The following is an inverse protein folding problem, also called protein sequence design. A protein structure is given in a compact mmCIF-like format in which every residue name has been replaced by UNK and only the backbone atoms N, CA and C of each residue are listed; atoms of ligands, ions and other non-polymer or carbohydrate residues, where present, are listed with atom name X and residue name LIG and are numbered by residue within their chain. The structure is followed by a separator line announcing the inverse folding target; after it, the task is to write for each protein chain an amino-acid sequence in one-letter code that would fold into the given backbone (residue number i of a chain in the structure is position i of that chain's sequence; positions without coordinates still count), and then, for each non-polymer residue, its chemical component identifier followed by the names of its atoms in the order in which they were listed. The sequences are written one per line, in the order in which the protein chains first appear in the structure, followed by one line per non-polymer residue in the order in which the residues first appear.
data_IF_168255228517
#
_entry.id   IF_168255228517
#
_cell.length_a   1.000
_cell.length_b   1.000
_cell.length_c   1.000
_cell.angle_alpha   90.00
_cell.angle_beta   90.00
_cell.angle_gamma   90.00
#
_symmetry.space_group_name_H-M   'P 1'
#
loop_
_entity.id
_entity.type
_entity.pdbx_description
1 polymer ?
#
# COMPACT_ATOMS: atom_id res chain seq x y z
N UNK A 1 1.89 -4.28 -6.08
CA UNK A 1 1.61 -2.88 -6.07
C UNK A 1 1.18 -2.33 -5.25
N UNK A 2 0.95 -0.85 -4.53
CA UNK A 2 0.37 -0.45 -3.40
C UNK A 2 0.33 0.77 -3.64
N UNK A 3 -0.81 1.44 -3.03
CA UNK A 3 -1.40 3.04 -3.34
C UNK A 3 -1.98 3.24 -1.38
N UNK A 4 -1.13 4.20 -0.74
CA UNK A 4 -2.25 5.23 -0.01
C UNK A 4 -2.92 6.33 -0.30
N UNK A 5 -3.87 6.40 0.58
CA UNK A 5 -5.47 7.45 0.33
C UNK A 5 -5.66 7.93 1.81
N UNK A 6 -5.55 9.19 2.05
CA UNK A 6 -5.57 10.53 2.52
C UNK A 6 -6.42 11.36 2.29
N UNK A 7 -7.02 12.37 3.00
CA UNK A 7 -7.79 13.59 2.67
C UNK A 7 -7.76 14.19 4.03
N UNK A 8 -7.37 15.53 4.41
CA UNK A 8 -7.91 16.31 5.51
C UNK A 8 -9.51 16.09 5.98
N UNK A 9 -10.14 16.41 5.01
CA UNK A 9 -11.57 16.17 5.67
C UNK A 9 -11.89 14.55 6.13
N UNK A 10 -11.72 13.36 5.90
CA UNK A 10 -12.15 12.28 5.92
C UNK A 10 -11.47 11.57 7.84
N UNK A 11 -12.46 11.33 8.53
CA UNK A 11 -11.83 10.84 9.53
C UNK A 11 -10.68 8.92 9.63
N UNK A 12 -10.90 8.37 7.95
CA UNK A 12 -9.90 7.80 7.64
C UNK A 12 -9.08 7.56 6.91
N UNK A 13 -7.55 6.93 6.75
CA UNK A 13 -7.14 7.05 5.82
C UNK A 13 -7.22 5.38 5.20
N UNK A 14 -7.19 4.98 4.17
CA UNK A 14 -6.97 4.12 3.11
C UNK A 14 -5.74 3.67 2.77
N UNK A 15 -5.17 1.94 2.66
CA UNK A 15 -4.42 1.52 2.20
C UNK A 15 -5.18 0.38 0.75
N UNK A 16 -4.24 0.63 0.00
CA UNK A 16 -5.06 -0.76 -1.02
C UNK A 16 -3.20 -1.68 -1.89
N UNK A 17 -3.17 -2.65 -1.99
CA UNK A 17 -2.21 -3.22 -2.56
C UNK A 17 -2.85 -4.34 -3.35
N UNK A 18 -1.92 -4.87 -4.67
CA UNK A 18 -2.15 -5.88 -5.57
C UNK A 18 -1.17 -6.76 -5.59
N UNK A 19 -0.88 -8.33 -5.50
CA UNK A 19 -0.05 -8.71 -5.71
C UNK A 19 0.13 -9.77 -7.11
N UNK A 20 0.73 -9.39 -7.94
CA UNK A 20 0.35 -10.27 -9.49
C UNK A 20 1.65 -10.93 -9.84
N UNK A 21 1.12 -12.22 -10.58
CA UNK A 21 2.39 -13.12 -11.22
C UNK A 21 2.97 -12.54 -11.97
N UNK A 22 3.85 -13.55 -12.37
CA UNK A 22 4.97 -13.06 -13.97
C UNK A 22 3.97 -13.03 -15.14
N UNK A 23 2.07 -13.23 -15.08
CA UNK A 23 1.57 -12.99 -16.37
C UNK A 23 0.51 -11.99 -15.89
N UNK A 24 0.72 -11.12 -15.15
CA UNK A 24 -0.02 -10.02 -14.86
C UNK A 24 -1.11 -10.34 -14.24
N UNK A 25 -1.58 -11.42 -13.83
CA UNK A 25 -2.64 -12.15 -12.95
C UNK A 25 -2.84 -11.94 -11.44
N UNK A 26 -3.98 -10.94 -11.02
CA UNK A 26 -3.70 -10.85 -9.67
C UNK A 26 -4.35 -12.05 -9.06
N UNK A 27 -2.84 -12.64 -8.20
CA UNK A 27 -3.17 -13.63 -6.99
C UNK A 27 -3.49 -13.14 -5.39
N UNK A 28 -3.52 -11.70 -5.07
CA UNK A 28 -3.92 -11.43 -3.97
C UNK A 28 -4.30 -9.78 -3.98
N UNK A 29 -4.94 -9.66 -3.47
CA UNK A 29 -5.32 -8.06 -2.89
C UNK A 29 -5.51 -7.78 -1.85
N UNK A 30 -5.06 -6.85 -1.16
CA UNK A 30 -5.57 -6.11 0.43
C UNK A 30 -6.19 -4.68 0.24
N UNK A 31 -6.94 -4.48 1.59
CA UNK A 31 -7.37 -3.46 1.25
C UNK A 31 -7.76 -3.24 2.51
N UNK A 32 -7.37 -1.83 3.39
CA UNK A 32 -7.90 -1.51 4.50
C UNK A 32 -7.59 -0.19 5.31
N UNK A 33 -8.61 0.22 6.09
CA UNK A 33 -8.56 1.37 6.31
C UNK A 33 -8.73 1.95 7.82
N UNK A 34 -7.76 2.67 8.44
CA UNK A 34 -7.48 2.70 9.54
C UNK A 34 -7.62 4.58 10.17
N UNK A 35 -7.47 4.93 11.25
CA UNK A 35 -7.40 6.27 12.07
C UNK A 35 -7.07 7.01 10.89
N UNK A 36 -7.34 8.20 10.50
CA UNK A 36 -6.74 9.06 9.34
C UNK A 36 -5.20 9.48 9.83
N UNK A 37 -4.37 9.03 9.18
CA UNK A 37 -3.14 9.55 9.47
C UNK A 37 -2.79 11.36 9.34
N UNK A 38 -1.37 11.28 9.80
CA UNK A 38 -1.20 12.94 9.54
C UNK A 38 -0.90 12.91 8.76
N UNK A 39 -0.34 12.62 7.61
CA UNK A 39 -0.23 13.31 5.96
C UNK A 39 -0.53 12.12 4.94
N UNK A 40 -0.56 12.36 3.61
CA UNK A 40 -0.49 11.61 2.58
C UNK A 40 0.47 10.45 2.50
N UNK A 41 1.50 11.42 2.97
CA UNK A 41 2.82 10.38 2.97
C UNK A 41 3.16 9.48 3.93
N UNK A 42 1.85 9.52 4.88
CA UNK A 42 1.86 8.61 6.22
C UNK A 42 1.06 7.39 5.43
N UNK A 43 -0.32 7.62 5.31
CA UNK A 43 -0.70 6.30 4.54
C UNK A 43 0.20 5.69 2.97
N UNK A 44 1.08 6.49 2.67
CA UNK A 44 2.00 5.65 1.59
C UNK A 44 2.79 4.76 2.45
N UNK A 45 3.21 5.18 3.50
CA UNK A 45 3.98 4.35 4.21
C UNK A 45 3.70 3.24 5.15
N UNK A 46 2.25 3.59 5.16
CA UNK A 46 1.30 2.12 5.70
C UNK A 46 0.77 1.23 4.59
N UNK A 47 0.68 1.91 3.46
CA UNK A 47 0.70 1.14 2.45
C UNK A 47 1.82 0.35 1.64
N UNK A 48 3.18 0.53 1.63
CA UNK A 48 4.16 -0.57 2.04
C UNK A 48 4.08 -1.43 3.06
N UNK A 49 4.18 -1.01 4.45
CA UNK A 49 4.43 -2.05 5.67
C UNK A 49 3.32 -3.26 5.63
N UNK A 50 2.26 -2.94 5.54
CA UNK A 50 0.71 -3.71 5.11
C UNK A 50 1.16 -5.01 4.23
N UNK A 51 1.55 -4.66 2.68
CA UNK A 51 2.32 -5.87 2.26
C UNK A 51 3.18 -6.39 2.48
N UNK A 52 4.20 -6.20 2.70
CA UNK A 52 5.42 -6.49 3.27
C UNK A 52 5.00 -7.36 4.28
N UNK A 53 4.20 -7.69 5.46
CA UNK A 53 3.67 -8.35 6.73
C UNK A 53 3.22 -9.08 6.15
N UNK A 54 2.09 -9.01 5.23
CA UNK A 54 1.28 -10.20 4.17
C UNK A 54 2.11 -11.22 3.27
N UNK A 55 3.01 -10.76 2.44
CA UNK A 55 3.87 -10.93 1.36
C UNK A 55 4.82 -12.40 2.13
N UNK A 56 5.14 -11.80 3.80
CA UNK A 56 6.37 -12.93 4.18
C UNK A 56 5.52 -14.13 4.97
N UNK A 57 3.77 -14.13 5.09
CA UNK A 57 2.93 -14.98 5.23
C UNK A 57 2.65 -15.80 3.71
N UNK A 58 2.66 -15.29 3.20
CA UNK A 58 2.16 -15.64 1.57
C UNK A 58 2.37 -16.06 0.58
N UNK A 59 4.06 -15.23 0.21
CA UNK A 59 4.52 -14.98 -0.99
C UNK A 59 5.47 -15.10 -0.91
N UNK A 60 6.61 -15.45 -1.61
CA UNK A 60 8.04 -15.05 -1.73
C UNK A 60 8.67 -13.80 -2.73
N UNK A 61 7.62 -12.92 -2.96
CA UNK A 61 7.33 -11.64 -3.67
C UNK A 61 8.25 -10.95 -2.46
N UNK A 62 9.81 -9.97 -3.35
CA UNK A 62 10.19 -9.12 -2.54
C UNK A 62 10.12 -7.80 -3.46
N UNK A 63 9.35 -7.73 -4.51
CA UNK A 63 9.69 -6.60 -5.25
C UNK A 63 8.26 -5.54 -5.06
N UNK A 64 8.21 -5.14 -4.63
CA UNK A 64 7.11 -3.76 -4.21
C UNK A 64 7.38 -2.38 -5.27
N UNK A 65 5.87 -1.89 -6.06
CA UNK A 65 5.75 -0.82 -6.91
C UNK A 65 5.02 0.31 -6.07
N UNK A 66 5.16 1.31 -6.62
CA UNK A 66 4.13 3.02 -6.09
C UNK A 66 4.58 4.03 -6.69
N UNK A 67 3.32 4.82 -6.85
CA UNK A 67 3.44 6.04 -7.62
C UNK A 67 4.00 7.22 -7.01
N UNK A 68 4.20 6.52 -5.67
CA UNK A 68 4.72 8.03 -4.93
C UNK A 68 6.61 7.75 -4.45
N UNK A 69 6.92 8.90 -5.65
CA UNK A 69 8.56 9.21 -5.62
C UNK A 69 8.93 9.66 -4.23
N UNK A 70 8.32 10.07 -3.46
CA UNK A 70 8.87 10.35 -1.90
C UNK A 70 8.82 8.98 -0.81
N UNK A 71 8.05 8.43 -0.98
CA UNK A 71 8.20 6.56 -0.44
C UNK A 71 8.98 6.21 -0.92
N UNK A 72 9.71 6.36 -2.25
CA UNK A 72 11.07 5.72 -2.68
C UNK A 72 11.66 6.72 -1.79
N UNK A 73 12.29 7.82 -1.88
CA UNK A 73 13.21 8.61 -1.34
C UNK A 73 13.17 8.11 0.18
N UNK A 74 12.09 7.83 1.11
CA UNK A 74 12.06 7.72 2.26
C UNK A 74 12.93 6.48 2.82
N UNK A 75 12.67 5.67 1.57
CA UNK A 75 13.08 4.32 2.20
C UNK A 75 14.48 4.49 1.85
N UNK A 76 15.06 5.14 0.36
CA UNK A 76 16.49 4.92 0.21
C UNK A 76 17.34 6.27 1.39
N UNK A 77 16.49 7.12 1.61
CA UNK A 77 18.05 8.01 2.60
C UNK A 77 16.94 8.58 3.87
N UNK A 78 16.51 7.53 4.97
CA UNK A 78 15.76 7.68 5.78
C UNK A 78 16.01 8.81 7.11
N UNK A 79 17.21 8.76 7.09
CA UNK A 79 17.90 10.00 7.90
C UNK A 79 17.72 11.33 7.13
N UNK A 80 17.10 11.69 5.79
CA UNK A 80 16.76 13.14 5.50
C UNK A 80 14.82 13.33 6.15
N UNK A 81 14.09 12.35 6.47
CA UNK A 81 12.74 12.20 7.04
C UNK A 81 12.73 12.01 8.18
N UNK A 82 13.17 12.84 9.22
CA UNK A 82 13.12 12.26 11.01
C UNK A 82 11.88 12.48 11.19
N UNK A 83 11.01 13.42 10.73
CA UNK A 83 9.57 13.39 11.23
C UNK A 83 8.39 11.61 10.85
N UNK A 84 9.62 10.85 9.81
CA UNK A 84 8.85 9.49 10.16
C UNK A 84 9.73 8.40 10.95
N UNK A 85 10.83 8.48 11.33
CA UNK A 85 11.75 7.77 11.98
C UNK A 85 11.23 6.88 12.42
N UNK A 86 9.67 6.77 13.18
CA UNK A 86 9.12 5.91 14.01
C UNK A 86 8.17 4.90 12.90
N UNK A 87 8.00 5.06 11.60
CA UNK A 87 7.29 4.37 10.77
C UNK A 87 8.45 3.42 9.85
N UNK A 88 9.66 4.96 9.52
CA UNK A 88 10.88 4.11 8.90
C UNK A 88 11.14 2.47 9.54
N UNK A 89 11.38 2.84 11.00
CA UNK A 89 12.11 1.83 11.89
C UNK A 89 11.23 0.82 11.96
N UNK A 90 10.31 0.68 11.67
CA UNK A 90 9.07 -0.55 11.34
C UNK A 90 9.21 -1.27 9.63
N UNK A 91 9.64 -0.35 9.21
CA UNK A 91 9.89 -0.88 7.35
C UNK A 91 11.12 -1.27 7.74
N UNK A 92 11.77 -0.98 7.96
CA UNK A 92 13.53 -1.13 7.75
C UNK A 92 13.40 -2.77 8.94
N UNK A 93 13.08 -2.73 9.95
CA UNK A 93 12.85 -4.30 10.59
C UNK A 93 12.03 -5.24 9.91
N UNK A 94 11.39 -4.74 8.94
CA UNK A 94 10.72 -5.75 7.87
C UNK A 94 11.48 -6.21 6.44
N UNK A 95 12.65 -5.17 6.14
CA UNK A 95 13.75 -5.62 5.53
C UNK A 95 14.07 -6.13 5.73
N UNK A 96 14.40 -6.64 6.56
CA UNK A 96 15.42 -7.72 6.83
C UNK A 96 14.81 -8.76 6.77
N UNK A 97 14.13 -9.30 6.37
CA UNK A 97 13.02 -10.49 6.14
C UNK A 97 13.02 -10.28 4.64
N UNK A 98 13.94 -9.74 4.00
CA UNK A 98 13.54 -9.18 2.76
C UNK A 98 14.75 -9.93 2.05
N UNK A 99 15.68 -10.42 1.78
CA UNK A 99 17.08 -10.38 1.09
C UNK A 99 17.31 -9.56 -0.12
N UNK A 100 16.56 -10.02 -0.85
CA UNK A 100 16.49 -8.64 -2.50
C UNK A 100 15.07 -7.81 -2.30
N UNK A 101 14.72 -7.19 -0.83
CA UNK A 101 14.21 -6.40 -1.36
C UNK A 101 13.95 -5.31 -2.30
N UNK A 102 13.35 -5.06 -3.21
CA UNK A 102 12.81 -4.08 -4.25
C UNK A 102 11.79 -2.77 -4.15
N UNK A 103 12.24 -1.69 -4.30
CA UNK A 103 10.85 -0.82 -4.40
C UNK A 103 11.10 0.03 -5.44
N UNK A 104 10.17 0.15 -7.12
CA UNK A 104 10.29 0.68 -8.24
C UNK A 104 9.29 1.50 -7.84
N UNK A 105 9.45 2.57 -8.47
CA UNK A 105 8.81 3.89 -9.23
C UNK A 105 7.61 3.13 -10.28
N UNK A 106 6.64 3.27 -10.36
CA UNK A 106 5.42 2.82 -11.35
C UNK A 106 4.43 3.74 -11.40
N UNK A 107 4.28 4.25 -12.56
CA UNK A 107 3.48 5.41 -13.42
C UNK A 107 1.89 5.48 -12.60
N UNK A 108 1.39 6.35 -12.37
CA UNK A 108 -0.25 6.27 -11.53
C UNK A 108 -1.37 5.36 -12.37
N UNK A 109 -1.05 5.47 -13.57
CA UNK A 109 -1.83 5.25 -14.77
C UNK A 109 -2.06 3.35 -14.77
N UNK A 110 -1.06 2.98 -14.25
CA UNK A 110 -0.56 1.25 -14.15
C UNK A 110 -0.97 1.03 -12.61
N UNK A 111 -1.11 1.90 -11.73
CA UNK A 111 -1.20 1.36 -10.60
C UNK A 111 -3.00 2.07 -10.17
N UNK A 112 -3.80 1.92 -10.70
CA UNK A 112 -5.37 2.22 -11.14
C UNK A 112 -6.03 1.71 -9.53
N UNK A 113 -5.56 0.18 -9.94
CA UNK A 113 -6.24 -0.77 -8.90
C UNK A 113 -5.91 -0.32 -7.51
N UNK A 114 -4.86 -0.47 -6.95
CA UNK A 114 -4.54 0.08 -5.72
C UNK A 114 -4.94 0.92 -5.07
N UNK A 115 -4.86 2.27 -6.28
CA UNK A 115 -5.11 3.59 -5.73
C UNK A 115 -7.27 3.70 -5.90
N UNK A 116 -7.42 2.60 -6.45
CA UNK A 116 -8.98 2.73 -6.56
C UNK A 116 -9.29 2.04 -4.73
N UNK A 117 -8.78 0.75 -4.74
CA UNK A 117 -8.55 0.16 -3.25
C UNK A 117 -8.80 0.91 -2.26
N UNK A 118 -7.62 1.77 -2.65
CA UNK A 118 -7.41 2.86 -1.17
C UNK A 118 -7.79 3.71 -1.10
N UNK A 119 -8.26 4.18 -1.72
CA UNK A 119 -10.09 5.34 -1.91
C UNK A 119 -11.00 4.86 -1.81
N UNK A 120 -11.45 3.44 -2.03
CA UNK A 120 -12.78 3.06 -2.07
C UNK A 120 -12.71 3.25 -0.31
N UNK A 121 -12.54 2.21 0.20
CA UNK A 121 -11.73 1.51 1.49
C UNK A 121 -11.71 3.15 2.80
N UNK A 122 -11.24 3.68 2.25
CA UNK A 122 -11.35 5.30 2.98
C UNK A 122 -12.87 6.04 3.07
N UNK A 123 -13.35 5.91 2.11
CA UNK A 123 -14.60 6.48 1.67
C UNK A 123 -15.92 5.62 3.12
N UNK A 124 -15.35 4.37 3.65
CA UNK A 124 -16.50 3.71 4.69
C UNK A 124 -16.55 4.40 5.68
N UNK A 125 -17.85 4.36 6.59
CA UNK A 125 -17.88 5.04 8.05
C UNK A 125 -17.34 4.01 9.00
N UNK A 126 -16.64 3.03 8.46
CA UNK A 126 -16.39 2.31 9.64
C UNK A 126 -14.86 1.12 9.50
N UNK A 127 -14.01 1.06 10.38
CA UNK A 127 -13.04 0.35 9.65
C UNK A 127 -13.09 -1.25 9.10
N UNK A 128 -12.77 -1.41 8.01
CA UNK A 128 -12.46 -2.35 6.89
C UNK A 128 -11.41 -2.79 6.89
N UNK A 129 -10.86 -4.32 6.94
CA UNK A 129 -10.01 -5.13 6.83
C UNK A 129 -10.27 -5.98 5.43
N UNK A 130 -9.89 -6.32 4.61
CA UNK A 130 -9.58 -6.92 3.42
C UNK A 130 -8.69 -7.92 2.92
N UNK A 131 -8.25 -8.77 2.61
CA UNK A 131 -7.31 -9.60 1.82
C UNK A 131 -8.55 -10.82 1.38
N UNK A 132 -7.90 -10.89 -0.41
CA UNK A 132 -8.37 -12.21 -1.16
C UNK A 132 -8.38 -12.01 -2.55
N UNK A 133 -8.29 -13.16 -3.05
CA UNK A 133 -7.82 -13.53 -4.43
C UNK A 133 -9.07 -12.73 -5.56
N UNK A 134 -10.13 -12.22 -5.15
CA UNK A 134 -11.24 -11.44 -5.69
C UNK A 134 -11.29 -10.13 -5.01
N UNK A 135 -12.30 -9.46 -6.09
CA UNK A 135 -12.78 -8.10 -5.23
C UNK A 135 -14.41 -8.22 -5.26
N UNK A 136 -14.87 -7.96 -3.67
CA UNK A 136 -15.49 -8.90 -3.00
C UNK A 136 -16.84 -7.97 -3.57
N UNK A 137 -18.19 -9.13 -3.78
CA UNK A 137 -19.15 -8.09 -4.11
C UNK A 137 -19.84 -6.67 -3.65
N UNK A 138 -19.20 -6.27 -2.10
CA UNK A 138 -19.55 -5.23 -1.88
C UNK A 138 -19.01 -3.84 -1.97
N UNK A 139 -17.71 -4.14 -2.60
CA UNK A 139 -16.66 -3.43 -3.04
C UNK A 139 -17.34 -2.88 -5.18
N UNK A 140 -17.41 -1.25 -4.57
CA UNK A 140 -17.75 -1.21 -6.19
C UNK A 140 -16.59 -1.68 -7.09
N UNK A 141 -16.76 -2.05 -8.14
CA UNK A 141 -16.05 -2.05 -8.82
C UNK A 141 -15.24 -1.53 -9.94
N UNK A 142 -13.78 -1.24 -10.03
CA UNK A 142 -13.30 0.05 -10.75
C UNK A 142 -13.86 0.02 -11.95
N UNK A 143 -13.93 1.41 -12.25
CA UNK A 143 -14.47 2.04 -13.96
C UNK A 143 -13.26 1.11 -14.45
N UNK A 144 -13.90 0.49 -15.61
CA UNK A 144 -12.72 -0.35 -16.43
C UNK A 144 -12.48 1.05 -17.66
N UNK A 145 -11.25 1.17 -17.95
CA UNK A 145 -10.89 1.67 -18.72
C UNK A 145 -10.75 1.19 -19.92
#
# INVERSE_FOLDING_TARGET
MLDGSWTDSDRFSGCGWVWMDSGENIQLMGTQSFTRCESALHSEVEALRWPMENMLQHSLCQSFGTDCEELIAMIKEPHEWPSFASELEKIETLQICFPDFKIIHVPRVRNQFSDFLAKTVRTFRRELLFIGCSIPVWLPRPSQA
#
